data_IF_925469049212
#
_entry.id   IF_925469049212
#
_cell.length_a   1.000
_cell.length_b   1.000
_cell.length_c   1.000
_cell.angle_alpha   90.00
_cell.angle_beta   90.00
_cell.angle_gamma   90.00
#
_symmetry.space_group_name_H-M   'P 1'
#
loop_
_entity.id
_entity.type
_entity.pdbx_description
1 polymer ?
#
# COMPACT_ATOMS: atom_id res chain seq x y z
N UNK A 1 -14.45 -6.54 -8.20
CA UNK A 1 -13.50 -5.45 -8.89
C UNK A 1 -13.96 -6.02 -10.16
N UNK A 2 -14.17 -4.45 -11.39
CA UNK A 2 -15.27 -4.90 -12.85
C UNK A 2 -14.06 -5.19 -13.43
N UNK A 3 -12.30 -5.79 -13.72
CA UNK A 3 -11.15 -5.71 -14.31
C UNK A 3 -11.76 -8.18 -13.95
N UNK A 4 -11.69 -8.06 -12.77
CA UNK A 4 -12.05 -9.78 -12.58
C UNK A 4 -13.01 -10.23 -13.26
N UNK A 5 -14.16 -9.90 -13.18
CA UNK A 5 -15.42 -10.47 -14.03
C UNK A 5 -14.91 -9.98 -15.68
N UNK A 6 -14.07 -9.32 -16.09
CA UNK A 6 -13.47 -9.50 -17.76
C UNK A 6 -12.14 -9.96 -17.73
N UNK A 7 -12.26 -11.12 -16.48
CA UNK A 7 -10.55 -11.57 -16.98
C UNK A 7 -9.50 -10.70 -16.69
N UNK A 8 -8.95 -10.39 -16.16
CA UNK A 8 -8.08 -9.15 -15.89
C UNK A 8 -7.88 -8.61 -17.60
N UNK A 9 -8.38 -8.56 -18.42
CA UNK A 9 -8.33 -7.29 -19.72
C UNK A 9 -8.80 -5.78 -19.57
N UNK A 10 -8.17 -4.88 -19.75
CA UNK A 10 -8.72 -3.50 -20.48
C UNK A 10 -9.51 -4.11 -21.75
N UNK A 11 -10.05 -2.59 -21.48
CA UNK A 11 -11.55 -2.12 -23.02
C UNK A 11 -10.54 -2.56 -24.47
N UNK A 12 -9.15 -2.35 -24.28
CA UNK A 12 -8.12 -2.76 -25.61
C UNK A 12 -8.01 -4.11 -25.55
N UNK A 13 -8.06 -5.04 -24.81
CA UNK A 13 -8.14 -6.57 -24.81
C UNK A 13 -6.66 -6.82 -24.47
N UNK A 14 -5.83 -5.73 -23.37
CA UNK A 14 -4.96 -5.92 -23.56
C UNK A 14 -4.77 -6.26 -21.72
N UNK A 15 -3.43 -7.20 -21.31
CA UNK A 15 -3.81 -7.19 -19.77
C UNK A 15 -3.57 -5.99 -19.02
N UNK A 16 -4.39 -6.04 -17.69
CA UNK A 16 -4.30 -4.97 -16.51
C UNK A 16 -2.73 -4.97 -16.25
N UNK A 17 -2.52 -3.85 -16.69
CA UNK A 17 -1.16 -2.97 -15.60
C UNK A 17 -1.08 -3.48 -14.32
N UNK A 18 0.18 -4.09 -13.87
CA UNK A 18 0.60 -4.35 -12.44
C UNK A 18 -0.39 -5.54 -12.27
N UNK A 19 -1.02 -6.03 -13.16
CA UNK A 19 -2.41 -7.11 -12.71
C UNK A 19 -1.73 -7.98 -11.75
N UNK A 20 -0.56 -9.00 -11.51
CA UNK A 20 -0.08 -9.73 -10.51
C UNK A 20 -0.31 -8.96 -8.82
N UNK A 21 0.41 -7.26 -8.94
CA UNK A 21 0.07 -6.59 -7.41
C UNK A 21 -1.34 -6.61 -6.62
N UNK A 22 -2.07 -6.19 -8.14
CA UNK A 22 -3.82 -6.05 -7.89
C UNK A 22 -4.39 -7.46 -7.36
N UNK A 23 -4.14 -8.72 -7.85
CA UNK A 23 -4.21 -9.66 -7.49
C UNK A 23 -3.99 -10.53 -6.30
N UNK A 24 -2.44 -9.96 -5.87
CA UNK A 24 -2.11 -10.39 -4.07
C UNK A 24 -2.24 -9.24 -3.52
N UNK A 25 -2.88 -7.81 -3.47
CA UNK A 25 -3.69 -7.20 -2.92
C UNK A 25 -5.27 -7.60 -2.63
N UNK A 26 -5.88 -7.86 -3.78
CA UNK A 26 -7.00 -9.03 -3.63
C UNK A 26 -7.02 -10.17 -2.37
N UNK A 27 -5.91 -10.74 -3.12
CA UNK A 27 -6.04 -12.07 -1.96
C UNK A 27 -5.49 -11.73 -0.33
N UNK A 28 -5.06 -10.77 -0.23
CA UNK A 28 -4.43 -10.15 1.11
C UNK A 28 -5.45 -9.16 1.42
N UNK A 29 -6.40 -8.66 0.91
CA UNK A 29 -7.53 -8.09 1.57
C UNK A 29 -8.97 -8.50 1.95
N UNK A 30 -9.28 -9.70 0.95
CA UNK A 30 -10.32 -10.33 0.89
C UNK A 30 -11.33 -10.89 2.19
N UNK A 31 -10.35 -11.01 3.49
CA UNK A 31 -10.89 -11.94 4.73
C UNK A 31 -10.70 -10.57 5.91
N UNK A 32 -10.46 -9.42 5.24
CA UNK A 32 -10.27 -8.05 6.04
C UNK A 32 -11.31 -7.20 6.19
N UNK A 33 -11.40 -6.73 7.06
CA UNK A 33 -12.45 -5.23 6.98
C UNK A 33 -11.80 -4.35 6.90
N UNK A 34 -12.00 -3.61 5.65
CA UNK A 34 -10.63 -3.13 5.36
C UNK A 34 -11.32 -1.17 5.29
N UNK A 35 -11.21 -0.09 6.08
CA UNK A 35 -12.19 0.95 5.61
C UNK A 35 -10.79 1.89 4.82
N UNK A 36 -11.01 1.69 3.48
CA UNK A 36 -9.81 2.60 3.16
C UNK A 36 -10.26 3.91 2.53
N UNK A 37 -8.96 4.85 2.93
CA UNK A 37 -9.32 6.49 3.29
C UNK A 37 -8.13 6.94 2.26
N UNK A 38 -8.24 7.87 0.92
CA UNK A 38 -7.62 8.63 0.27
C UNK A 38 -7.61 9.85 1.39
N UNK A 39 -5.90 10.13 1.69
CA UNK A 39 -5.35 11.35 2.51
C UNK A 39 -4.80 12.12 1.35
N UNK A 40 -5.05 13.34 1.34
CA UNK A 40 -4.13 14.37 0.49
C UNK A 40 -2.49 13.61 1.00
N UNK A 41 -1.90 14.23 0.17
CA UNK A 41 -0.25 13.85 0.05
C UNK A 41 0.27 15.32 0.94
N UNK A 42 1.50 15.20 2.47
CA UNK A 42 1.74 16.23 2.39
C UNK A 42 0.45 16.89 3.55
N UNK A 43 -0.20 16.21 4.23
CA UNK A 43 -1.35 16.77 5.02
C UNK A 43 -0.94 16.13 6.50
N UNK A 44 0.41 16.52 6.63
CA UNK A 44 1.03 16.14 8.27
C UNK A 44 0.18 14.36 8.74
N UNK A 45 -0.49 13.74 7.83
CA UNK A 45 -0.62 12.56 8.67
C UNK A 45 0.72 11.55 8.72
N UNK A 46 1.15 11.73 10.24
CA UNK A 46 2.39 11.15 10.89
C UNK A 46 2.85 9.98 10.49
N UNK A 47 1.81 8.25 10.09
CA UNK A 47 2.00 7.55 10.02
C UNK A 47 2.18 6.94 8.46
N UNK A 48 1.89 8.09 7.20
CA UNK A 48 1.63 8.19 5.66
C UNK A 48 3.10 9.05 5.96
N UNK A 49 3.75 10.21 5.99
CA UNK A 49 4.52 10.88 6.23
C UNK A 49 6.18 9.76 6.53
N UNK A 50 5.72 9.12 7.85
CA UNK A 50 7.04 7.61 8.37
C UNK A 50 6.71 6.75 6.94
N UNK A 51 5.71 6.45 6.71
CA UNK A 51 5.56 5.25 5.08
C UNK A 51 6.18 5.72 4.03
N UNK A 52 6.36 7.02 3.72
CA UNK A 52 7.25 8.03 2.57
C UNK A 52 8.76 8.12 3.27
N UNK A 53 8.86 8.85 3.99
CA UNK A 53 10.04 8.59 4.80
C UNK A 53 10.95 7.02 4.20
N UNK A 54 9.99 5.91 4.63
CA UNK A 54 10.41 4.87 4.62
C UNK A 54 10.94 4.04 3.16
N UNK A 55 9.94 4.62 2.39
CA UNK A 55 10.13 4.31 1.01
C UNK A 55 10.83 4.57 0.26
N UNK A 56 11.40 6.15 0.71
CA UNK A 56 12.47 7.09 -0.07
C UNK A 56 13.67 6.76 0.41
N UNK A 57 14.07 6.70 1.70
CA UNK A 57 15.08 5.86 2.02
C UNK A 57 15.62 5.01 1.41
N UNK A 58 14.96 3.54 1.36
CA UNK A 58 15.06 2.15 0.41
C UNK A 58 15.37 2.52 -1.26
N UNK A 59 14.15 3.49 -1.53
CA UNK A 59 14.86 4.13 -3.11
C UNK A 59 16.35 4.23 -3.50
N UNK A 60 16.61 5.00 -2.40
CA UNK A 60 17.90 6.18 -2.26
C UNK A 60 18.99 4.89 -1.82
N UNK A 61 18.92 3.50 -1.52
CA UNK A 61 19.32 2.78 -1.17
C UNK A 61 19.76 2.73 0.31
N UNK A 62 19.39 3.94 0.97
CA UNK A 62 19.61 4.26 2.16
C UNK A 62 19.22 2.93 3.28
N UNK A 63 19.78 2.52 4.26
CA UNK A 63 19.11 1.78 5.41
C UNK A 63 18.40 2.45 6.07
N UNK A 64 16.98 2.43 6.57
CA UNK A 64 16.23 2.88 7.50
C UNK A 64 15.99 1.74 8.61
N UNK A 65 16.14 1.93 9.88
CA UNK A 65 15.88 1.16 10.93
C UNK A 65 14.13 0.65 10.81
N UNK A 66 13.38 -0.37 10.58
CA UNK A 66 12.36 -0.32 10.77
C UNK A 66 11.69 -1.11 12.08
N UNK A 67 10.54 -0.67 12.70
CA UNK A 67 9.97 -0.95 13.56
C UNK A 67 9.21 -2.36 13.62
N UNK A 68 10.12 -3.07 14.39
CA UNK A 68 9.29 -4.57 14.81
C UNK A 68 9.01 -4.91 16.54
N UNK A 69 8.01 -5.02 16.27
CA UNK A 69 6.96 -5.13 17.93
C UNK A 69 5.15 -5.09 17.56
N UNK A 70 4.87 -5.57 18.43
CA UNK A 70 3.33 -4.80 18.55
C UNK A 70 2.93 -3.75 18.20
N UNK A 71 1.97 -3.69 17.60
CA UNK A 71 1.29 -1.99 16.66
C UNK A 71 1.04 -1.07 17.82
N UNK A 72 0.05 -1.78 19.26
CA UNK A 72 0.06 -1.22 20.47
C UNK A 72 1.43 -0.43 20.45
N UNK A 73 2.73 -0.56 20.75
CA UNK A 73 4.02 -0.29 21.16
C UNK A 73 4.20 0.62 20.18
N UNK A 74 3.73 0.87 18.75
CA UNK A 74 4.24 1.69 17.27
C UNK A 74 3.96 2.93 17.73
N UNK A 75 4.81 3.79 18.12
CA UNK A 75 4.23 4.79 18.62
C UNK A 75 5.28 6.59 18.07
N UNK A 76 4.83 7.03 16.84
CA UNK A 76 5.43 7.89 16.18
C UNK A 76 5.43 9.10 16.96
N UNK A 77 6.42 9.89 17.11
CA UNK A 77 6.43 11.02 18.47
C UNK A 77 6.07 10.44 19.98
N UNK A 78 6.85 11.55 20.95
CA UNK A 78 6.16 11.52 22.01
C UNK A 78 4.98 12.59 22.64
#
# INVERSE_FOLDING_TARGET
PSWQKRGWRTASKKPVLNQDLWQKLILASDEKEIAWKYVAGHSGEEYNERSDEIATFFADGIYTPLYNGARSGYKLGA
#
